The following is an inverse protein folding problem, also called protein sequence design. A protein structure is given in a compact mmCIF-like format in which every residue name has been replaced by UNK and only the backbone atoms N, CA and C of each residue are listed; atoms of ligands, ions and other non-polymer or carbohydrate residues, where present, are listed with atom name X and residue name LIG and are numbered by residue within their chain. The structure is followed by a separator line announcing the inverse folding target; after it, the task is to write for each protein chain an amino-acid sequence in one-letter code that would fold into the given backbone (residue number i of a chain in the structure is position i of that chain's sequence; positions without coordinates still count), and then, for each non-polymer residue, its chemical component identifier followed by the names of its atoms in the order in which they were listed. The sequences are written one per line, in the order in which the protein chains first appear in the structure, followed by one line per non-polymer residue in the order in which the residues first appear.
data_IF_933682634031
#
_entry.id   IF_933682634031
#
_cell.length_a   1.000
_cell.length_b   1.000
_cell.length_c   1.000
_cell.angle_alpha   90.00
_cell.angle_beta   90.00
_cell.angle_gamma   90.00
#
_symmetry.space_group_name_H-M   'P 1'
#
loop_
_entity.id
_entity.type
_entity.pdbx_description
1 polymer ?
#
# COMPACT_ATOMS: atom_id res chain seq x y z
N UNK A 1 -2.21 -24.85 4.80
CA UNK A 1 -3.13 -24.02 5.79
C UNK A 1 -2.89 -22.95 5.27
N UNK A 2 -1.82 -21.99 5.39
CA UNK A 2 -1.77 -20.63 4.80
C UNK A 2 -1.97 -20.12 3.84
N UNK A 3 -1.07 -21.28 2.97
CA UNK A 3 -1.30 -21.14 1.19
C UNK A 3 -2.93 -21.30 0.84
N UNK A 4 -3.74 -22.00 1.24
CA UNK A 4 -4.75 -22.36 0.73
C UNK A 4 -5.52 -21.22 1.00
N UNK A 5 -5.22 -20.81 2.53
CA UNK A 5 -5.83 -19.55 2.94
C UNK A 5 -6.10 -18.07 1.48
N UNK A 6 -4.73 -18.01 1.00
CA UNK A 6 -4.52 -16.71 0.45
C UNK A 6 -5.45 -17.02 -1.13
N UNK A 7 -5.26 -18.55 -1.74
CA UNK A 7 -5.85 -19.18 -2.96
C UNK A 7 -7.44 -18.48 -2.87
N UNK A 8 -8.09 -19.33 -1.71
CA UNK A 8 -9.55 -19.01 -1.44
C UNK A 8 -9.94 -17.36 -1.43
N UNK A 9 -8.81 -16.47 -1.13
CA UNK A 9 -9.11 -14.81 -0.45
C UNK A 9 -8.95 -14.40 -2.02
N UNK A 10 -7.95 -14.91 -3.23
CA UNK A 10 -7.99 -14.25 -3.94
C UNK A 10 -8.89 -14.78 -5.22
N UNK A 11 -9.29 -16.11 -5.10
CA UNK A 11 -10.47 -16.71 -5.84
C UNK A 11 -11.91 -15.74 -5.30
N UNK A 12 -12.12 -15.56 -4.18
CA UNK A 12 -13.43 -14.76 -3.66
C UNK A 12 -13.42 -13.18 -4.07
N UNK A 13 -12.00 -12.63 -3.92
CA UNK A 13 -12.06 -11.43 -4.26
C UNK A 13 -11.63 -10.80 -6.00
N UNK A 14 -11.06 -11.35 -6.09
CA UNK A 14 -10.33 -11.36 -7.72
C UNK A 14 -10.72 -12.50 -8.63
N UNK A 15 -11.70 -12.84 -9.41
CA UNK A 15 -12.13 -13.88 -9.49
C UNK A 15 -11.40 -13.56 -11.03
N UNK A 16 -11.33 -12.65 -11.70
CA UNK A 16 -10.82 -12.43 -13.30
C UNK A 16 -9.16 -13.07 -13.34
N UNK A 17 -8.24 -12.36 -11.76
CA UNK A 17 -6.75 -13.01 -11.81
C UNK A 17 -6.73 -14.79 -11.67
N UNK A 18 -7.41 -15.10 -11.33
CA UNK A 18 -7.14 -16.29 -10.53
C UNK A 18 -7.57 -17.33 -12.34
N UNK A 19 -8.36 -16.56 -12.99
CA UNK A 19 -8.29 -17.16 -14.46
C UNK A 19 -7.39 -16.53 -15.29
N UNK A 20 -6.55 -15.89 -15.41
CA UNK A 20 -5.36 -14.81 -16.48
C UNK A 20 -4.35 -15.82 -15.76
N UNK A 21 -3.58 -16.20 -14.57
CA UNK A 21 -2.18 -16.16 -13.84
C UNK A 21 -2.23 -17.28 -12.94
N UNK A 22 -1.70 -18.42 -13.08
CA UNK A 22 -1.28 -18.83 -11.84
C UNK A 22 -0.08 -18.70 -10.98
N UNK A 23 -0.69 -18.18 -9.39
CA UNK A 23 0.68 -17.07 -8.46
C UNK A 23 1.23 -17.67 -7.87
N UNK A 24 2.27 -17.85 -8.62
CA UNK A 24 3.58 -18.78 -7.37
C UNK A 24 3.54 -18.37 -6.06
N UNK A 25 3.21 -19.24 -5.27
CA UNK A 25 3.07 -18.64 -3.74
C UNK A 25 4.60 -19.63 -2.84
N UNK A 26 5.42 -18.69 -2.85
CA UNK A 26 6.69 -19.45 -2.29
C UNK A 26 6.86 -19.81 -0.92
N UNK A 27 6.18 -19.06 0.18
CA UNK A 27 5.74 -19.68 1.37
C UNK A 27 4.42 -18.93 1.87
N UNK A 28 3.72 -18.87 2.93
CA UNK A 28 2.68 -18.59 3.42
C UNK A 28 2.78 -18.35 5.01
N UNK A 29 3.43 -18.05 6.51
CA UNK A 29 3.49 -18.09 7.28
C UNK A 29 2.44 -17.01 8.51
N UNK A 30 2.41 -17.68 9.34
CA UNK A 30 1.74 -16.50 10.33
C UNK A 30 2.17 -15.91 11.44
N UNK A 31 2.51 -14.68 11.57
CA UNK A 31 3.38 -13.98 12.65
C UNK A 31 2.87 -13.07 13.21
N UNK A 32 3.27 -13.29 14.35
CA UNK A 32 4.76 -14.14 15.25
C UNK A 32 4.54 -15.15 15.33
N UNK A 33 5.64 -16.39 15.36
CA UNK A 33 5.25 -17.88 15.60
C UNK A 33 4.74 -17.94 16.37
N UNK A 34 5.58 -17.53 17.84
CA UNK A 34 4.93 -17.26 18.92
C UNK A 34 3.38 -17.06 19.52
N UNK A 35 2.98 -18.24 20.02
CA UNK A 35 1.11 -17.62 20.17
C UNK A 35 1.18 -17.50 21.46
N UNK A 36 0.51 -16.10 21.50
CA UNK A 36 0.36 -15.45 22.69
C UNK A 36 -1.26 -15.45 23.30
N UNK A 37 -1.42 -16.37 23.99
CA UNK A 37 -2.24 -16.72 24.87
C UNK A 37 -3.68 -15.32 25.25
N UNK A 38 -2.92 -14.59 25.30
CA UNK A 38 -4.05 -13.24 25.88
C UNK A 38 -4.35 -12.40 24.24
N UNK A 39 -4.16 -13.07 23.18
CA UNK A 39 -4.21 -12.20 22.08
C UNK A 39 -5.52 -12.61 21.64
N UNK A 40 -6.25 -11.98 21.19
CA UNK A 40 -7.76 -11.99 20.99
C UNK A 40 -7.92 -11.66 19.81
N UNK A 41 -7.01 -11.19 18.90
CA UNK A 41 -6.93 -10.87 17.80
C UNK A 41 -6.24 -11.77 16.60
N UNK A 42 -6.81 -12.83 15.47
CA UNK A 42 -6.08 -13.17 14.40
C UNK A 42 -4.18 -12.82 14.32
N UNK A 43 -4.06 -13.21 14.15
CA UNK A 43 -1.94 -13.11 13.47
C UNK A 43 -2.34 -12.77 12.55
N UNK A 44 -1.52 -12.42 12.28
CA UNK A 44 -1.11 -11.56 10.56
C UNK A 44 -0.45 -13.20 9.56
N UNK A 45 -0.75 -12.97 8.27
CA UNK A 45 -0.02 -14.25 7.46
C UNK A 45 1.09 -13.21 6.61
N UNK A 46 1.65 -13.76 6.74
CA UNK A 46 3.28 -13.06 5.78
C UNK A 46 3.20 -13.70 4.66
N UNK A 47 3.02 -13.42 3.06
CA UNK A 47 3.29 -14.57 2.15
C UNK A 47 4.10 -14.29 1.06
N UNK A 48 4.84 -15.13 0.68
CA UNK A 48 6.38 -14.74 -0.24
C UNK A 48 5.69 -15.32 -1.64
N UNK A 49 5.20 -14.35 -2.32
CA UNK A 49 4.88 -14.40 -3.89
C UNK A 49 6.19 -14.82 -4.26
N UNK A 50 6.62 -15.36 -5.76
CA UNK A 50 7.72 -15.58 -6.54
C UNK A 50 7.78 -14.60 -7.14
N UNK A 51 6.38 -13.77 -8.19
CA UNK A 51 6.82 -12.68 -9.04
C UNK A 51 6.25 -11.21 -8.37
N UNK A 52 7.36 -10.49 -8.41
CA UNK A 52 6.56 -8.96 -8.01
C UNK A 52 5.69 -8.50 -8.66
N UNK A 53 5.56 -8.54 -10.07
CA UNK A 53 4.52 -8.26 -10.89
C UNK A 53 2.91 -8.88 -10.65
N UNK A 54 3.17 -10.00 -9.78
CA UNK A 54 1.97 -10.42 -9.38
C UNK A 54 1.33 -9.56 -7.92
N UNK A 55 2.39 -9.63 -7.13
CA UNK A 55 2.55 -8.72 -5.90
C UNK A 55 2.13 -7.53 -6.16
N UNK A 56 2.18 -6.79 -7.05
CA UNK A 56 1.81 -5.28 -7.49
C UNK A 56 0.42 -5.56 -7.74
N UNK A 57 -0.29 -5.85 -8.73
CA UNK A 57 -1.03 -6.26 -9.28
C UNK A 57 -1.77 -6.61 -8.22
N UNK A 58 -1.79 -7.45 -7.06
CA UNK A 58 -2.72 -8.17 -6.50
C UNK A 58 -2.55 -7.32 -4.92
N UNK A 59 -1.94 -5.67 -4.88
CA UNK A 59 -1.76 -4.98 -4.07
C UNK A 59 -2.78 -4.20 -4.71
N UNK A 60 -2.67 -3.83 -5.95
CA UNK A 60 -3.39 -2.60 -6.66
C UNK A 60 -4.83 -2.79 -6.67
N UNK A 61 -5.40 -4.18 -7.37
CA UNK A 61 -6.60 -4.82 -7.04
C UNK A 61 -7.40 -4.61 -5.70
N UNK A 62 -6.76 -4.97 -4.71
CA UNK A 62 -6.65 -5.10 -3.56
C UNK A 62 -7.44 -3.10 -2.63
N UNK A 63 -6.39 -2.52 -3.36
CA UNK A 63 -6.76 -1.25 -2.99
C UNK A 63 -7.52 -0.04 -4.00
N UNK A 64 -8.13 -0.69 -5.19
CA UNK A 64 -8.99 -0.43 -6.37
C UNK A 64 -10.28 -0.80 -5.54
N UNK A 65 -10.35 -1.79 -4.73
CA UNK A 65 -11.86 -2.94 -4.54
C UNK A 65 -12.35 -2.30 -3.15
N UNK A 66 -11.24 -1.94 -2.15
CA UNK A 66 -11.50 -1.58 -1.17
C UNK A 66 -11.79 -1.95 0.03
N UNK A 67 -12.36 -3.42 -0.47
CA UNK A 67 -13.14 -4.17 -0.10
C UNK A 67 -12.77 -5.77 -0.03
N UNK A 68 -11.30 -6.59 0.43
CA UNK A 68 -11.39 -7.91 0.08
C UNK A 68 -11.85 -8.74 1.24
N UNK A 69 -12.43 -9.92 0.62
CA UNK A 69 -13.62 -10.50 1.82
C UNK A 69 -13.15 -12.11 1.81
N UNK A 70 -12.99 -12.47 2.65
CA UNK A 70 -12.77 -13.95 2.89
C UNK A 70 -13.76 -14.60 3.64
N UNK A 71 -14.65 -15.74 3.45
CA UNK A 71 -15.65 -16.14 4.14
C UNK A 71 -16.29 -15.06 4.44
N UNK A 72 -16.95 -14.17 3.58
CA UNK A 72 -18.02 -13.12 4.08
C UNK A 72 -16.91 -11.98 5.26
N UNK A 73 -16.18 -11.98 5.73
CA UNK A 73 -15.54 -11.06 6.22
C UNK A 73 -14.33 -10.47 5.70
N UNK A 74 -14.61 -8.94 6.14
CA UNK A 74 -13.58 -8.00 5.59
C UNK A 74 -12.36 -8.50 6.05
N UNK A 75 -11.59 -8.39 5.07
CA UNK A 75 -9.69 -8.48 5.41
C UNK A 75 -9.21 -7.84 4.43
N UNK A 76 -7.84 -7.25 5.15
CA UNK A 76 -6.90 -6.68 4.65
C UNK A 76 -5.40 -7.03 4.07
N UNK A 77 -5.34 -7.06 2.83
CA UNK A 77 -3.71 -7.02 1.78
C UNK A 77 -3.30 -5.54 1.75
N UNK A 78 -2.02 -6.07 2.68
CA UNK A 78 -1.11 -4.86 2.44
C UNK A 78 0.41 -5.05 1.89
N UNK A 79 1.61 -4.59 2.22
CA UNK A 79 2.69 -4.73 1.40
C UNK A 79 3.34 -4.59 3.10
N UNK A 80 4.38 -5.47 3.23
CA UNK A 80 5.05 -5.87 4.32
C UNK A 80 6.32 -4.88 4.07
N UNK A 81 6.36 -4.10 4.98
CA UNK A 81 7.38 -3.11 4.32
C UNK A 81 8.53 -3.30 6.06
N UNK A 82 9.25 -2.60 5.92
CA UNK A 82 10.04 -2.47 7.48
C UNK A 82 10.03 -1.28 7.85
N UNK A 83 10.45 -1.30 9.21
CA UNK A 83 9.72 -0.37 10.18
C UNK A 83 10.79 0.77 9.66
N UNK A 84 11.36 1.39 9.32
CA UNK A 84 12.09 2.26 8.50
C UNK A 84 11.16 2.70 7.63
N UNK A 85 11.20 2.17 6.72
CA UNK A 85 10.37 2.41 5.29
C UNK A 85 8.69 3.02 6.00
N UNK A 86 8.19 2.06 6.93
CA UNK A 86 6.70 2.30 7.40
C UNK A 86 6.95 3.76 7.84
N UNK A 87 7.73 4.02 8.61
CA UNK A 87 7.50 4.97 9.65
C UNK A 87 7.75 6.65 8.34
N UNK A 88 8.65 6.23 7.29
CA UNK A 88 9.00 7.22 6.12
C UNK A 88 7.67 7.43 5.34
N UNK A 89 6.99 6.15 5.24
CA UNK A 89 5.20 6.69 4.78
C UNK A 89 4.30 7.11 5.54
N UNK A 90 4.83 6.87 6.53
CA UNK A 90 4.13 7.65 7.50
C UNK A 90 3.89 9.28 7.57
N UNK A 91 5.32 9.33 7.44
CA UNK A 91 5.36 11.27 7.51
C UNK A 91 4.58 11.61 6.03
N UNK A 92 4.57 10.67 4.98
CA UNK A 92 4.03 11.41 3.66
C UNK A 92 2.20 11.50 4.63
N UNK A 93 1.75 10.91 5.17
CA UNK A 93 0.59 10.32 5.37
C UNK A 93 -0.54 11.81 5.32
N UNK A 94 -0.10 12.60 6.44
CA UNK A 94 -0.81 14.22 6.24
C UNK A 94 -0.72 14.82 4.99
N UNK A 95 0.22 15.09 3.84
CA UNK A 95 0.44 15.34 3.29
C UNK A 95 -0.02 14.75 2.09
N UNK A 96 -0.34 13.23 1.83
CA UNK A 96 -0.78 12.79 0.60
C UNK A 96 -2.44 12.77 0.83
N UNK A 97 -3.22 12.99 2.49
CA UNK A 97 -4.47 13.12 2.28
C UNK A 97 -4.90 14.56 1.98
N UNK A 98 -3.88 15.59 2.14
CA UNK A 98 -4.07 16.44 1.59
C UNK A 98 -4.27 16.62 -0.20
N UNK A 99 -3.34 16.65 -0.37
CA UNK A 99 -3.13 16.15 -2.07
C UNK A 99 -4.14 15.05 -2.57
N UNK A 100 -4.74 14.34 -2.34
CA UNK A 100 -6.23 13.66 -2.32
C UNK A 100 -7.35 14.63 -2.53
N UNK A 101 -7.69 15.81 -1.68
CA UNK A 101 -8.57 16.11 -1.07
C UNK A 101 -8.64 17.04 -2.62
N UNK A 102 -7.52 17.92 -3.12
CA UNK A 102 -7.29 18.74 -3.94
C UNK A 102 -6.89 18.00 -5.52
N UNK A 103 -7.20 16.75 -5.83
CA UNK A 103 -7.37 15.84 -6.99
C UNK A 103 -6.42 16.14 -7.40
N UNK A 104 -5.03 15.78 -7.10
CA UNK A 104 -3.66 16.00 -7.38
C UNK A 104 -3.38 14.16 -7.68
N UNK A 105 -4.17 13.36 -7.26
CA UNK A 105 -4.00 12.49 -7.53
C UNK A 105 -2.36 11.99 -7.06
N UNK A 106 -2.48 12.22 -5.58
CA UNK A 106 -0.99 11.48 -4.85
C UNK A 106 -0.60 10.08 -4.69
N UNK A 107 0.19 9.38 -4.82
CA UNK A 107 0.93 7.73 -5.37
C UNK A 107 2.35 7.90 -4.12
N UNK A 108 2.23 6.55 -3.15
CA UNK A 108 3.45 6.70 -2.89
C UNK A 108 3.76 5.46 -3.46
N UNK A 109 5.30 5.90 -4.16
CA UNK A 109 6.29 4.77 -4.50
C UNK A 109 6.95 4.23 -3.36
N UNK A 110 7.32 3.23 -3.88
CA UNK A 110 8.78 2.44 -2.98
C UNK A 110 9.82 3.00 -3.41
N UNK A 111 11.19 2.83 -2.31
CA UNK A 111 10.72 2.38 -0.62
C UNK A 111 9.37 3.48 -0.21
N UNK A 112 9.98 4.65 -0.07
CA UNK A 112 9.01 6.02 0.56
C UNK A 112 8.94 6.91 0.06
N UNK A 113 8.56 7.16 -1.58
CA UNK A 113 8.81 8.61 -2.60
C UNK A 113 7.52 8.77 -2.63
N UNK A 114 7.00 10.09 -2.48
CA UNK A 114 5.49 10.92 -2.58
C UNK A 114 6.14 11.34 -4.71
N UNK A 115 4.84 10.47 -4.68
CA UNK A 115 4.65 11.45 -6.80
C UNK A 115 3.12 12.15 -6.54
N UNK A 116 3.01 12.98 -7.46
CA UNK A 116 1.60 13.34 -7.84
C UNK A 116 1.86 14.57 -8.85
N UNK A 117 0.89 14.55 -9.99
CA UNK A 117 0.63 15.29 -11.05
C UNK A 117 0.56 17.22 -10.89
N UNK A 118 1.39 17.40 -11.61
CA UNK A 118 1.17 18.85 -11.61
C UNK A 118 1.82 19.75 -13.08
N UNK A 119 1.02 20.31 -13.52
CA UNK A 119 0.81 20.99 -15.04
C UNK A 119 1.41 20.25 -16.05
N UNK A 120 0.49 18.47 -15.94
CA UNK A 120 0.56 17.66 -16.75
C UNK A 120 1.88 16.74 -16.55
N UNK A 121 2.91 16.82 -15.77
CA UNK A 121 3.80 15.87 -15.60
C UNK A 121 3.67 15.53 -13.99
N UNK A 122 4.27 14.14 -14.12
CA UNK A 122 4.22 13.26 -12.42
C UNK A 122 5.57 13.76 -11.80
N UNK A 123 5.55 13.99 -10.99
CA UNK A 123 6.73 14.80 -10.33
C UNK A 123 7.17 13.59 -8.96
N UNK A 124 7.86 13.49 -8.83
CA UNK A 124 8.80 12.68 -7.85
C UNK A 124 9.59 13.04 -6.57
N UNK A 125 9.20 12.33 -5.41
CA UNK A 125 9.55 13.33 -4.02
C UNK A 125 10.14 11.84 -3.20
N UNK A 126 11.94 11.72 -3.16
CA UNK A 126 11.66 11.03 -1.75
C UNK A 126 11.84 11.34 -0.62
N UNK A 127 11.84 12.93 -0.05
CA UNK A 127 11.71 13.02 0.95
C UNK A 127 10.67 14.55 1.40
N UNK A 128 10.87 14.59 2.61
CA UNK A 128 9.90 15.94 2.46
C UNK A 128 11.15 17.60 2.76
N UNK A 129 12.24 17.05 2.50
CA UNK A 129 13.08 18.30 2.27
C UNK A 129 12.81 18.99 0.36
N UNK A 130 12.89 18.09 -0.27
CA UNK A 130 13.35 18.33 -1.73
C UNK A 130 11.61 19.05 -1.99
N UNK A 131 10.45 18.42 -1.50
CA UNK A 131 9.05 18.75 -1.50
C UNK A 131 9.29 20.23 -1.33
N UNK A 132 9.57 20.37 0.14
CA UNK A 132 9.97 21.89 0.56
C UNK A 132 10.53 22.92 -0.83
N UNK A 133 11.81 22.05 -0.97
CA UNK A 133 12.69 23.45 -1.93
C UNK A 133 12.04 23.26 -3.03
N UNK A 134 10.52 21.98 -4.25
CA UNK A 134 9.92 22.53 -5.33
C UNK A 134 9.16 23.63 -4.62
N UNK A 135 8.39 23.27 -3.34
CA UNK A 135 6.77 24.01 -3.18
C UNK A 135 7.14 26.22 -3.16
N UNK A 136 8.56 26.31 -2.49
CA UNK A 136 9.05 27.28 -2.33
C UNK A 136 8.92 27.95 -3.97
N UNK A 137 9.61 27.24 -4.83
CA UNK A 137 9.81 27.95 -6.56
C UNK A 137 7.54 27.93 -6.46
N UNK A 138 6.60 27.50 -6.12
CA UNK A 138 5.65 27.42 -6.98
C UNK A 138 4.44 27.78 -5.34
N UNK A 139 4.32 29.31 -5.57
CA UNK A 139 3.08 29.57 -4.84
C UNK A 139 1.85 29.03 -4.78
N UNK A 140 1.19 28.56 -5.79
CA UNK A 140 0.24 28.00 -5.25
C UNK A 140 0.11 25.98 -4.45
N UNK A 141 1.24 25.88 -5.17
CA UNK A 141 1.31 24.51 -4.17
C UNK A 141 1.29 24.48 -2.69
N UNK A 142 2.26 26.31 -2.13
CA UNK A 142 2.81 26.65 -0.64
C UNK A 142 1.65 27.02 -0.28
N UNK A 143 0.25 27.54 -0.87
CA UNK A 143 -1.15 27.76 -0.31
C UNK A 143 -1.75 26.36 -0.22
N UNK A 144 -1.33 25.62 -0.42
CA UNK A 144 -2.45 24.07 -0.35
C UNK A 144 -2.07 23.79 0.48
N UNK A 145 -0.47 24.01 0.88
CA UNK A 145 0.24 22.84 1.47
C UNK A 145 0.64 23.71 3.20
N UNK A 146 0.23 24.67 3.25
CA UNK A 146 0.22 26.15 4.26
C UNK A 146 -0.37 24.95 5.71
N UNK A 147 0.83 25.52 6.59
CA UNK A 147 0.49 24.32 7.95
C UNK A 147 0.27 23.22 7.92
N UNK A 148 1.50 22.01 7.10
CA UNK A 148 1.51 20.79 7.10
C UNK A 148 3.31 20.53 6.74
N UNK A 149 3.60 21.80 5.70
CA UNK A 149 5.33 21.66 5.86
C UNK A 149 5.86 22.82 6.72
#
# INVERSE_FOLDING_TARGET
RAKNLFEDIVAESFPNMKKETEILILQAQSTPNKINPRRLTPRHIVIKIGKNSDKERILKLAREKKKVKYKGNLTNLSADLSTETWQARKKWQEIFNMMNRKNMQPRILYPASLSFRIEGEIKVFPNKQKLKEFITTKPALQEILRGIL
#
